data_IF_469087526387
#
_entry.id   IF_469087526387
#
_cell.length_a   1.000
_cell.length_b   1.000
_cell.length_c   1.000
_cell.angle_alpha   90.00
_cell.angle_beta   90.00
_cell.angle_gamma   90.00
#
_symmetry.space_group_name_H-M   'P 1'
#
loop_
_entity.id
_entity.type
_entity.pdbx_description
1 polymer ?
#
# COMPACT_ATOMS: atom_id res chain seq x y z
N UNK A 1 -2.09 6.34 -16.26
CA UNK A 1 -2.21 5.79 -14.69
C UNK A 1 -2.95 5.59 -13.76
N UNK A 2 -2.65 4.53 -13.16
CA UNK A 2 -3.98 4.38 -12.47
C UNK A 2 -3.08 5.33 -11.20
N UNK A 3 -4.47 6.26 -10.23
CA UNK A 3 -4.44 7.40 -9.61
C UNK A 3 -3.79 6.03 -8.62
N UNK A 4 -2.57 6.29 -7.38
CA UNK A 4 -1.70 5.55 -6.34
C UNK A 4 -3.01 5.10 -5.08
N UNK A 5 -4.00 6.26 -5.03
CA UNK A 5 -5.04 5.67 -4.42
C UNK A 5 -5.92 4.77 -4.92
N UNK A 6 -6.49 4.55 -6.08
CA UNK A 6 -7.32 3.43 -6.80
C UNK A 6 -6.07 2.66 -6.41
N UNK A 7 -4.92 2.43 -7.20
CA UNK A 7 -4.04 0.76 -6.50
C UNK A 7 -4.14 0.38 -5.01
N UNK A 8 -4.05 1.33 -4.16
CA UNK A 8 -4.31 1.45 -3.04
C UNK A 8 -5.91 0.28 -2.24
N UNK A 9 -7.18 1.12 -2.92
CA UNK A 9 -8.29 0.90 -2.78
C UNK A 9 -8.56 -0.89 -3.47
N UNK A 10 -7.83 -0.93 -4.54
CA UNK A 10 -8.01 -2.15 -5.31
C UNK A 10 -7.20 -3.56 -4.43
N UNK A 11 -5.78 -3.52 -3.60
CA UNK A 11 -5.64 -4.12 -2.61
C UNK A 11 -6.43 -3.98 -1.93
N UNK A 12 -6.86 -3.03 -0.66
CA UNK A 12 -7.35 -2.79 0.58
C UNK A 12 -8.58 -3.53 0.16
N UNK A 13 -9.45 -3.36 -1.04
CA UNK A 13 -10.66 -4.30 -1.12
C UNK A 13 -10.54 -5.69 -1.51
N UNK A 14 -9.35 -6.45 -2.60
CA UNK A 14 -9.22 -7.70 -2.71
C UNK A 14 -8.33 -7.84 -1.64
N UNK A 15 -9.74 -9.47 -0.77
CA UNK A 15 -8.91 -9.85 0.48
C UNK A 15 -8.01 -11.14 0.09
N UNK A 16 -8.00 -11.04 -1.23
CA UNK A 16 -6.71 -12.20 -2.06
C UNK A 16 -5.50 -11.30 -1.42
N UNK A 17 -5.53 -10.47 -1.75
CA UNK A 17 -4.17 -9.57 -2.11
C UNK A 17 -3.95 -9.16 -0.44
N UNK A 18 -5.01 -8.77 0.32
CA UNK A 18 -4.26 -8.61 1.46
C UNK A 18 -3.68 -9.45 2.44
N UNK A 19 -3.89 -10.46 2.37
CA UNK A 19 -3.34 -12.11 2.31
C UNK A 19 -2.45 -13.21 1.51
N UNK A 20 -1.99 -12.10 0.38
CA UNK A 20 -1.15 -12.64 -0.64
C UNK A 20 0.41 -12.82 -0.47
N UNK A 21 0.62 -14.04 -0.84
CA UNK A 21 2.20 -14.07 -0.22
C UNK A 21 3.29 -12.89 -1.51
N UNK A 22 3.87 -12.01 -0.35
CA UNK A 22 5.05 -11.05 -1.27
C UNK A 22 4.93 -11.22 -2.60
N UNK A 23 5.40 -11.71 -3.43
CA UNK A 23 5.86 -12.29 -4.47
C UNK A 23 4.22 -11.83 -5.65
N UNK A 24 3.27 -12.74 -5.10
CA UNK A 24 1.89 -12.18 -5.87
C UNK A 24 1.64 -10.63 -5.20
N UNK A 25 1.61 -10.06 -4.69
CA UNK A 25 1.42 -8.53 -4.51
C UNK A 25 2.26 -7.50 -5.66
N UNK A 26 3.57 -8.25 -4.50
CA UNK A 26 4.40 -7.26 -5.83
C UNK A 26 4.51 -7.10 -7.74
N UNK A 27 3.94 -8.92 -7.79
CA UNK A 27 3.77 -9.06 -9.18
C UNK A 27 2.14 -7.80 -9.91
N UNK A 28 1.40 -8.04 -8.99
CA UNK A 28 0.18 -7.47 -8.97
C UNK A 28 0.68 -5.60 -9.03
N UNK A 29 1.17 -5.36 -8.12
CA UNK A 29 1.57 -4.13 -8.00
C UNK A 29 2.35 -3.45 -9.34
N UNK A 30 3.08 -4.29 -9.93
CA UNK A 30 4.05 -4.24 -11.31
C UNK A 30 2.73 -3.94 -12.47
N UNK A 31 2.12 -4.88 -12.29
CA UNK A 31 0.70 -4.48 -13.16
C UNK A 31 -0.01 -3.48 -13.40
N UNK A 32 -0.52 -2.55 -11.83
CA UNK A 32 -0.96 -1.52 -11.52
C UNK A 32 -0.04 -0.47 -11.83
N UNK A 33 1.08 -0.35 -12.54
CA UNK A 33 2.22 0.27 -12.90
C UNK A 33 2.77 1.24 -11.62
N UNK A 34 2.35 0.64 -10.32
CA UNK A 34 2.37 1.09 -9.24
C UNK A 34 3.90 1.88 -8.81
N UNK A 35 4.07 2.79 -8.16
CA UNK A 35 5.57 3.31 -7.94
C UNK A 35 6.47 1.78 -7.33
N UNK A 36 8.03 2.28 -7.43
CA UNK A 36 8.93 1.14 -7.50
C UNK A 36 9.36 1.70 -5.59
N UNK A 37 8.46 2.14 -5.16
CA UNK A 37 8.63 2.10 -3.53
C UNK A 37 7.48 1.84 -3.24
N UNK A 38 6.43 1.58 -3.46
CA UNK A 38 4.80 0.60 -3.08
C UNK A 38 5.30 -0.62 -3.77
N UNK A 39 5.77 -0.81 -4.55
CA UNK A 39 6.86 -2.75 -4.87
C UNK A 39 7.80 -3.13 -3.75
N UNK A 40 8.64 -2.04 -3.52
CA UNK A 40 9.43 -1.90 -2.71
C UNK A 40 9.45 -2.65 -1.03
N UNK A 41 8.31 -1.71 -0.76
CA UNK A 41 7.59 -1.94 0.94
C UNK A 41 6.75 -2.96 1.10
N UNK A 42 6.12 -3.35 -0.50
CA UNK A 42 5.37 -4.77 -0.36
C UNK A 42 5.92 -5.89 0.02
N UNK A 43 7.31 -5.57 -0.84
CA UNK A 43 8.41 -6.72 -0.41
C UNK A 43 8.93 -6.75 0.56
N UNK A 44 9.64 -5.88 0.82
CA UNK A 44 10.36 -5.78 2.23
C UNK A 44 9.51 -5.37 3.63
N UNK A 45 8.37 -5.10 3.48
CA UNK A 45 7.55 -4.12 4.60
C UNK A 45 8.48 -3.31 4.98
N UNK A 46 9.17 -2.62 4.49
CA UNK A 46 9.20 -1.31 4.63
C UNK A 46 9.56 -0.01 3.69
N UNK A 47 8.50 0.86 4.74
CA UNK A 47 7.83 2.07 4.43
C UNK A 47 8.19 3.21 4.32
N UNK A 48 9.88 3.40 4.61
CA UNK A 48 10.75 4.53 4.45
C UNK A 48 10.67 5.26 3.38
N UNK A 49 10.86 4.36 2.60
CA UNK A 49 10.97 5.13 0.85
C UNK A 49 9.72 5.27 0.49
N UNK A 50 8.51 4.65 0.76
CA UNK A 50 7.03 4.90 0.42
C UNK A 50 6.79 6.43 1.43
N UNK A 51 7.76 6.35 2.51
CA UNK A 51 6.94 7.93 2.94
C UNK A 51 7.91 8.86 2.84
N UNK A 52 8.89 8.67 2.44
CA UNK A 52 9.85 9.76 1.76
C UNK A 52 8.73 10.15 0.06
N UNK A 53 8.62 9.55 -0.96
CA UNK A 53 7.85 9.73 -2.02
C UNK A 53 6.10 10.03 -1.76
N UNK A 54 5.34 9.58 -1.64
CA UNK A 54 3.75 9.77 -0.42
C UNK A 54 3.65 11.18 0.11
N UNK A 55 5.41 11.51 1.32
CA UNK A 55 5.47 12.12 2.29
C UNK A 55 4.46 11.64 3.37
N UNK A 56 5.26 12.25 4.60
CA UNK A 56 4.75 11.93 5.92
C UNK A 56 3.35 11.94 6.36
N UNK A 57 2.13 12.37 6.59
CA UNK A 57 1.32 12.83 7.26
C UNK A 57 0.89 11.54 8.47
N UNK A 58 0.68 12.30 9.66
CA UNK A 58 0.89 11.49 11.11
C UNK A 58 -1.09 11.42 11.26
N UNK A 59 -0.85 10.20 10.58
CA UNK A 59 -3.17 9.67 11.23
C UNK A 59 -2.78 10.00 12.70
N UNK A 60 -3.67 10.87 13.17
CA UNK A 60 -3.60 10.77 14.79
C UNK A 60 -4.50 9.59 14.65
N UNK A 61 -4.63 8.42 15.95
CA UNK A 61 -5.43 6.98 16.10
C UNK A 61 -6.70 7.69 15.79
N UNK A 62 -7.69 7.24 15.22
CA UNK A 62 -9.16 7.05 15.21
C UNK A 62 -9.28 7.44 16.83
N UNK A 63 -10.01 8.82 17.13
CA UNK A 63 -10.54 8.54 18.86
C UNK A 63 -11.81 7.75 18.49
N UNK A 64 -11.76 6.37 18.53
CA UNK A 64 -13.08 5.23 19.08
C UNK A 64 -13.93 5.05 20.24
N UNK A 65 -14.15 7.13 20.29
CA UNK A 65 -15.05 7.17 21.72
C UNK A 65 -16.01 5.68 21.72
N UNK A 66 -15.46 4.67 21.88
CA UNK A 66 -17.78 4.36 21.78
C UNK A 66 -18.23 4.14 23.66
N UNK A 67 -18.92 4.58 23.70
CA UNK A 67 -19.73 5.03 25.03
C UNK A 67 -20.89 3.73 24.79
#
# INVERSE_FOLDING_TARGET
MLDTIDILETIGSDASLRHAHTDALSAALEQLHASPALTSAAVTGDSSELFAELGVKRMFLPQVSQV
#
